data_IF_089050630268
#
_entry.id   IF_089050630268
#
_cell.length_a   1.000
_cell.length_b   1.000
_cell.length_c   1.000
_cell.angle_alpha   90.00
_cell.angle_beta   90.00
_cell.angle_gamma   90.00
#
_symmetry.space_group_name_H-M   'P 1'
#
loop_
_entity.id
_entity.type
_entity.pdbx_description
1 polymer ?
#
# COMPACT_ATOMS: atom_id res chain seq x y z
N UNK A 1 38.05 -2.42 -8.69
CA UNK A 1 37.29 -0.98 -9.31
C UNK A 1 37.48 -0.03 -8.14
N UNK A 2 38.11 1.11 -8.23
CA UNK A 2 38.41 2.05 -7.25
C UNK A 2 37.19 3.49 -6.94
N UNK A 3 37.31 3.20 -6.09
CA UNK A 3 36.66 4.60 -5.11
C UNK A 3 36.59 5.80 -5.07
N UNK A 4 37.60 6.20 -6.36
CA UNK A 4 38.36 7.13 -6.49
C UNK A 4 37.92 8.47 -7.34
N UNK A 5 36.51 7.91 -8.11
CA UNK A 5 36.25 8.84 -8.95
C UNK A 5 34.59 9.10 -9.13
N UNK A 6 33.80 9.00 -7.80
CA UNK A 6 33.07 9.19 -7.71
C UNK A 6 32.38 11.28 -7.14
N UNK A 7 31.61 11.56 -8.12
CA UNK A 7 31.39 13.29 -7.58
C UNK A 7 31.35 13.07 -6.22
N UNK A 8 31.69 14.24 -5.63
CA UNK A 8 31.35 14.68 -4.06
C UNK A 8 30.40 14.64 -3.87
N UNK A 9 29.65 15.22 -4.41
CA UNK A 9 27.62 15.28 -4.15
C UNK A 9 26.80 13.86 -4.04
N UNK A 10 27.49 13.08 -4.95
CA UNK A 10 27.00 11.71 -4.92
C UNK A 10 27.54 11.04 -3.89
N UNK A 11 28.53 10.69 -3.00
CA UNK A 11 29.21 10.58 -1.85
C UNK A 11 28.19 11.26 -0.41
N UNK A 12 28.13 12.31 -0.48
CA UNK A 12 26.92 12.84 0.40
C UNK A 12 25.28 12.25 0.13
N UNK A 13 24.85 12.69 -1.05
CA UNK A 13 23.57 12.10 -1.24
C UNK A 13 23.45 10.33 -0.89
N UNK A 14 24.54 9.78 -1.37
CA UNK A 14 24.57 8.02 -1.04
C UNK A 14 24.73 8.11 0.80
N UNK A 15 25.46 8.80 1.42
CA UNK A 15 26.02 8.27 2.81
C UNK A 15 24.19 8.45 3.46
N UNK A 16 24.05 9.69 2.58
CA UNK A 16 22.27 10.50 3.80
C UNK A 16 21.36 8.99 3.20
N UNK A 17 21.35 9.15 2.01
CA UNK A 17 20.13 7.59 1.38
C UNK A 17 20.63 6.50 2.57
N UNK A 18 21.56 5.95 2.82
CA UNK A 18 21.73 5.08 3.76
C UNK A 18 21.02 5.27 4.64
N UNK A 19 21.20 6.21 5.27
CA UNK A 19 21.26 6.36 6.69
C UNK A 19 19.82 6.39 6.84
N UNK A 20 18.41 6.93 6.06
CA UNK A 20 17.42 6.85 6.18
C UNK A 20 16.88 5.77 5.68
N UNK A 21 17.38 4.85 5.25
CA UNK A 21 17.12 3.66 4.47
C UNK A 21 17.19 2.58 5.51
N UNK A 22 18.29 2.56 6.66
CA UNK A 22 18.60 1.67 7.82
C UNK A 22 17.20 1.92 8.39
N UNK A 23 17.06 3.99 8.84
CA UNK A 23 16.28 4.18 9.99
C UNK A 23 14.58 3.28 9.04
N UNK A 24 14.55 3.13 7.75
CA UNK A 24 13.31 2.88 7.02
C UNK A 24 13.23 0.75 7.37
N UNK A 25 14.52 0.27 7.83
CA UNK A 25 14.49 -1.06 7.77
C UNK A 25 14.32 -1.33 9.05
N UNK A 26 14.53 -0.52 10.06
CA UNK A 26 14.41 -1.01 11.29
C UNK A 26 12.68 -0.72 11.60
N UNK A 27 12.34 0.36 11.22
CA UNK A 27 10.74 0.58 11.36
C UNK A 27 10.11 -0.81 10.47
N UNK A 28 10.44 -0.97 9.27
CA UNK A 28 9.96 -2.26 8.59
C UNK A 28 9.85 -3.34 9.62
N UNK A 29 11.09 -3.71 10.32
CA UNK A 29 11.43 -4.62 11.40
C UNK A 29 10.33 -4.30 12.83
N UNK A 30 10.44 -3.42 13.06
CA UNK A 30 9.27 -3.16 14.16
C UNK A 30 7.73 -3.27 13.56
N UNK A 31 7.05 -2.85 12.64
CA UNK A 31 6.10 -3.58 11.87
C UNK A 31 5.48 -4.53 11.46
N UNK A 32 6.98 -5.37 11.44
CA UNK A 32 6.88 -6.94 11.16
C UNK A 32 6.41 -7.89 12.15
N UNK A 33 7.19 -7.12 13.23
CA UNK A 33 6.71 -7.76 14.55
C UNK A 33 5.58 -7.88 15.25
N UNK A 34 5.25 -6.40 15.44
CA UNK A 34 4.02 -5.42 16.01
C UNK A 34 2.61 -6.46 15.30
N UNK A 35 2.49 -5.95 13.83
CA UNK A 35 1.42 -6.94 13.11
C UNK A 35 1.97 -8.30 12.97
N UNK A 36 3.07 -9.25 13.44
CA UNK A 36 2.61 -10.56 13.57
C UNK A 36 2.21 -10.88 14.85
N UNK A 37 2.32 -10.08 16.42
CA UNK A 37 1.77 -10.18 17.20
C UNK A 37 0.16 -9.92 17.50
N UNK A 38 0.03 -8.93 16.97
CA UNK A 38 -1.50 -8.12 16.73
C UNK A 38 -2.40 -8.96 16.05
N UNK A 39 -1.82 -9.52 14.67
CA UNK A 39 -2.77 -10.39 14.02
C UNK A 39 -2.92 -12.05 14.65
N UNK A 40 -1.73 -12.54 15.11
CA UNK A 40 -1.83 -13.77 15.52
C UNK A 40 -2.94 -13.37 17.36
N UNK A 41 -3.14 -12.38 17.49
CA UNK A 41 -4.42 -12.02 18.33
C UNK A 41 -5.53 -11.70 17.88
N UNK A 42 -5.70 -11.75 17.24
CA UNK A 42 -7.31 -10.65 16.67
C UNK A 42 -7.31 -11.17 15.04
N UNK A 43 -7.20 -11.50 14.39
CA UNK A 43 -7.90 -11.13 13.07
C UNK A 43 -8.02 -12.25 12.34
N UNK A 44 -7.42 -13.34 11.64
CA UNK A 44 -7.04 -14.04 10.66
C UNK A 44 -7.63 -15.63 10.37
N UNK A 45 -8.72 -15.42 11.75
CA UNK A 45 -9.36 -16.47 11.43
C UNK A 45 -10.70 -16.34 11.78
N UNK A 46 -11.20 -15.54 11.92
CA UNK A 46 -12.59 -15.14 11.82
C UNK A 46 -13.24 -14.21 10.69
N UNK A 47 -12.50 -12.82 10.21
CA UNK A 47 -13.20 -12.68 8.54
C UNK A 47 -13.33 -13.68 7.53
N UNK A 48 -12.49 -14.33 7.82
CA UNK A 48 -11.73 -15.37 6.36
C UNK A 48 -12.67 -16.90 6.67
N UNK A 49 -12.66 -16.78 7.79
CA UNK A 49 -13.72 -18.08 8.63
C UNK A 49 -15.00 -18.07 8.38
N UNK A 50 -15.55 -16.80 8.93
CA UNK A 50 -16.85 -16.98 8.65
C UNK A 50 -17.55 -16.78 7.52
N UNK A 51 -16.52 -16.37 6.93
CA UNK A 51 -17.28 -16.09 5.48
C UNK A 51 -17.03 -17.17 4.33
N UNK A 52 -15.85 -18.39 4.54
CA UNK A 52 -15.99 -19.49 4.15
C UNK A 52 -17.23 -20.42 4.24
N UNK A 53 -16.97 -20.19 6.07
CA UNK A 53 -18.31 -21.14 6.36
C UNK A 53 -19.22 -20.90 6.04
N UNK A 54 -19.53 -19.68 5.90
CA UNK A 54 -21.09 -19.23 4.92
C UNK A 54 -21.42 -19.89 3.78
N UNK A 55 -20.45 -19.75 3.16
CA UNK A 55 -20.35 -20.47 1.89
C UNK A 55 -20.28 -22.20 1.68
N UNK A 56 -19.68 -22.84 2.32
CA UNK A 56 -19.74 -24.01 3.08
C UNK A 56 -21.00 -24.69 3.47
N UNK A 57 -21.44 -23.53 4.33
CA UNK A 57 -23.12 -24.34 4.78
C UNK A 57 -24.25 -23.91 3.27
N UNK A 58 -24.09 -23.03 2.12
CA UNK A 58 -24.45 -22.70 1.61
C UNK A 58 -24.76 -23.96 0.15
N UNK A 59 -22.97 -24.33 0.35
CA UNK A 59 -22.71 -25.30 -0.52
C UNK A 59 -23.34 -26.46 -0.24
N UNK A 60 -22.93 -27.10 1.37
CA UNK A 60 -23.83 -28.14 1.82
C UNK A 60 -25.26 -28.70 1.66
N UNK A 61 -25.78 -26.91 2.11
CA UNK A 61 -27.33 -26.79 1.64
C UNK A 61 -27.57 -27.52 0.39
N UNK A 62 -27.27 -26.65 -0.80
CA UNK A 62 -27.37 -27.03 -1.88
C UNK A 62 -27.08 -28.40 -2.71
N UNK A 63 -26.19 -29.36 -1.97
CA UNK A 63 -25.60 -30.70 -2.23
C UNK A 63 -26.83 -31.86 -1.78
N UNK A 64 -27.46 -30.79 -0.04
CA UNK A 64 -27.98 -31.75 0.54
C UNK A 64 -29.80 -31.70 -0.43
N UNK A 65 -30.46 -30.74 -1.28
CA UNK A 65 -31.28 -30.37 -2.05
C UNK A 65 -31.35 -31.12 -2.85
N UNK A 66 -30.10 -31.53 -3.66
CA UNK A 66 -29.88 -31.83 -4.87
C UNK A 66 -30.32 -33.40 -4.60
N UNK A 67 -29.26 -34.15 -3.38
CA UNK A 67 -29.41 -35.86 -3.31
C UNK A 67 -30.96 -36.21 -2.85
N UNK A 68 -31.56 -34.97 -1.75
CA UNK A 68 -32.75 -35.76 -1.62
C UNK A 68 -33.94 -36.17 -2.90
N UNK A 69 -33.86 -34.55 -3.81
CA UNK A 69 -34.14 -34.93 -4.98
C UNK A 69 -33.88 -35.60 -6.44
N UNK A 70 -32.60 -36.45 -5.88
CA UNK A 70 -32.16 -37.28 -6.73
C UNK A 70 -33.10 -38.71 -6.47
N UNK A 71 -33.41 -38.90 -5.44
CA UNK A 71 -34.63 -40.38 -5.33
C UNK A 71 -36.24 -40.07 -5.99
N UNK A 72 -35.96 -38.98 -6.10
CA UNK A 72 -37.67 -38.65 -6.31
C UNK A 72 -37.98 -38.30 -8.17
N UNK A 73 -37.05 -38.27 -9.16
CA UNK A 73 -37.52 -37.57 -9.89
C UNK A 73 -36.23 -38.39 -11.12
N UNK A 74 -37.09 -38.53 -12.19
CA UNK A 74 -36.44 -39.09 -13.67
C UNK A 74 -35.23 -38.34 -13.45
N UNK A 75 -33.66 -39.11 -14.23
CA UNK A 75 -32.71 -38.13 -14.28
C UNK A 75 -32.52 -37.19 -15.22
N UNK A 76 -33.33 -37.15 -16.60
CA UNK A 76 -33.71 -35.69 -17.18
C UNK A 76 -34.00 -34.69 -16.69
N UNK A 77 -35.17 -34.55 -15.71
CA UNK A 77 -36.01 -33.78 -15.04
C UNK A 77 -34.84 -32.99 -13.93
N UNK A 78 -34.14 -34.31 -12.88
CA UNK A 78 -33.32 -33.96 -11.78
C UNK A 78 -32.10 -32.91 -12.82
N UNK A 79 -31.61 -33.14 -13.59
CA UNK A 79 -30.52 -32.42 -14.63
C UNK A 79 -30.75 -31.00 -14.75
N UNK A 80 -32.23 -30.92 -15.34
CA UNK A 80 -32.29 -29.91 -15.84
C UNK A 80 -32.39 -28.96 -14.30
N UNK A 81 -33.13 -29.32 -13.18
CA UNK A 81 -33.12 -28.76 -11.68
C UNK A 81 -31.80 -28.56 -11.65
N UNK A 82 -31.06 -29.33 -11.86
CA UNK A 82 -29.66 -29.43 -11.12
C UNK A 82 -29.04 -28.37 -11.22
N UNK A 83 -29.06 -28.05 -12.87
CA UNK A 83 -28.41 -26.75 -13.29
C UNK A 83 -28.81 -25.74 -13.24
N UNK A 84 -30.22 -25.89 -12.89
CA UNK A 84 -30.79 -24.56 -12.77
C UNK A 84 -30.12 -24.06 -11.08
N UNK A 85 -30.34 -24.68 -10.34
CA UNK A 85 -29.92 -24.85 -8.76
C UNK A 85 -28.53 -23.88 -8.86
N UNK A 86 -27.45 -25.00 -9.65
CA UNK A 86 -26.50 -24.76 -9.71
C UNK A 86 -25.94 -23.28 -9.92
N UNK A 87 -26.53 -22.41 -11.23
CA UNK A 87 -26.16 -21.32 -11.89
C UNK A 87 -27.38 -20.19 -10.49
N UNK A 88 -27.92 -20.57 -10.06
CA UNK A 88 -28.07 -19.82 -9.13
C UNK A 88 -27.15 -19.68 -7.62
N UNK A 89 -27.00 -20.79 -7.50
CA UNK A 89 -25.76 -20.91 -6.44
C UNK A 89 -24.09 -20.02 -6.81
N UNK A 90 -23.83 -20.20 -8.24
CA UNK A 90 -23.18 -19.83 -9.06
C UNK A 90 -23.21 -18.32 -8.85
N UNK A 91 -24.32 -17.35 -9.35
CA UNK A 91 -24.60 -15.98 -9.49
C UNK A 91 -24.48 -15.74 -8.23
N UNK A 92 -24.80 -16.36 -7.31
CA UNK A 92 -25.01 -16.03 -5.74
C UNK A 92 -23.26 -16.09 -5.23
N UNK A 93 -22.74 -16.69 -5.81
CA UNK A 93 -21.20 -16.77 -5.79
C UNK A 93 -20.76 -15.45 -6.01
N UNK A 94 -20.64 -15.52 -7.94
CA UNK A 94 -20.15 -14.23 -8.85
C UNK A 94 -20.87 -13.16 -8.06
N UNK A 95 -21.76 -12.85 -7.55
CA UNK A 95 -22.36 -11.46 -6.74
C UNK A 95 -21.21 -11.54 -5.71
N UNK A 96 -21.08 -12.59 -4.53
CA UNK A 96 -19.78 -12.47 -3.13
C UNK A 96 -18.87 -12.13 -3.67
N UNK A 97 -18.06 -12.63 -5.17
CA UNK A 97 -16.53 -11.94 -5.23
C UNK A 97 -16.96 -10.88 -6.26
N UNK A 98 -18.00 -10.23 -6.16
CA UNK A 98 -17.83 -8.63 -6.84
C UNK A 98 -18.03 -8.96 -8.61
N UNK A 99 -18.08 -10.28 -9.08
CA UNK A 99 -17.69 -10.63 -10.49
C UNK A 99 -19.32 -10.29 -11.41
N UNK A 100 -20.43 -10.27 -10.81
CA UNK A 100 -22.00 -9.96 -11.42
C UNK A 100 -22.32 -8.41 -11.91
N UNK A 101 -21.76 -8.39 -13.25
CA UNK A 101 -22.11 -6.74 -13.73
C UNK A 101 -23.82 -6.99 -13.86
N UNK A 102 -24.79 -6.61 -13.34
CA UNK A 102 -26.23 -5.92 -13.33
C UNK A 102 -26.11 -4.54 -13.52
N UNK A 103 -27.03 -3.94 -14.45
CA UNK A 103 -27.31 -2.16 -14.52
C UNK A 103 -26.25 -1.40 -15.67
N UNK A 104 -26.76 -0.93 -16.71
CA UNK A 104 -26.06 0.05 -18.05
C UNK A 104 -25.76 1.12 -17.09
N UNK A 105 -26.42 1.79 -15.91
CA UNK A 105 -26.08 3.12 -15.29
C UNK A 105 -24.75 3.28 -14.23
N UNK A 106 -25.29 2.30 -13.80
CA UNK A 106 -23.54 2.05 -12.87
C UNK A 106 -22.37 1.81 -13.50
N UNK A 107 -22.17 1.86 -15.15
CA UNK A 107 -21.05 1.49 -15.90
C UNK A 107 -19.71 2.87 -15.50
N UNK A 108 -20.92 3.96 -16.06
CA UNK A 108 -20.61 5.48 -16.06
C UNK A 108 -20.13 5.97 -14.73
N UNK A 109 -20.74 5.67 -13.19
CA UNK A 109 -20.22 6.42 -11.80
C UNK A 109 -19.17 5.42 -11.72
N UNK A 110 -18.77 4.27 -12.02
CA UNK A 110 -18.30 3.34 -11.44
C UNK A 110 -16.38 3.56 -12.44
N UNK A 111 -16.86 3.81 -13.81
CA UNK A 111 -16.20 4.17 -14.78
C UNK A 111 -15.00 5.72 -14.15
N UNK A 112 -16.29 6.77 -13.43
CA UNK A 112 -15.18 7.86 -12.81
C UNK A 112 -14.72 7.89 -11.50
N UNK A 113 -15.20 6.52 -10.89
CA UNK A 113 -14.97 6.01 -9.88
C UNK A 113 -13.57 5.31 -10.16
N UNK A 114 -13.15 4.59 -10.95
CA UNK A 114 -11.53 4.01 -11.30
C UNK A 114 -10.98 5.11 -12.02
N UNK A 115 -11.66 5.77 -12.54
CA UNK A 115 -11.14 7.34 -13.37
C UNK A 115 -10.42 7.69 -12.46
N UNK A 116 -11.21 8.47 -10.71
CA UNK A 116 -10.11 9.18 -9.73
C UNK A 116 -9.52 8.60 -9.09
N UNK A 117 -9.89 7.19 -9.35
CA UNK A 117 -8.61 6.11 -8.13
C UNK A 117 -7.90 6.20 -8.58
N UNK A 118 -7.60 5.93 -10.34
CA UNK A 118 -6.55 6.26 -10.84
C UNK A 118 -5.93 7.47 -10.83
N UNK A 119 -6.27 8.23 -10.92
CA UNK A 119 -5.71 10.24 -10.98
C UNK A 119 -5.01 9.99 -9.40
N UNK A 120 -5.81 9.85 -8.67
CA UNK A 120 -5.82 10.16 -6.73
C UNK A 120 -4.51 9.19 -6.71
N UNK A 121 -4.54 7.97 -7.20
CA UNK A 121 -3.52 6.89 -6.45
C UNK A 121 -4.22 6.42 -5.35
N UNK A 122 -5.62 6.53 -4.58
CA UNK A 122 -5.95 5.90 -3.52
C UNK A 122 -6.26 4.38 -3.20
N UNK A 123 -6.73 3.84 -4.61
CA UNK A 123 -7.25 2.54 -4.26
C UNK A 123 -6.51 1.58 -5.11
N UNK A 124 -6.88 0.14 -4.66
CA UNK A 124 -6.40 -0.84 -5.47
C UNK A 124 -6.95 -1.08 -6.89
N UNK A 125 -6.19 -1.72 -7.72
CA UNK A 125 -7.04 -1.64 -8.94
C UNK A 125 -6.94 -2.92 -9.51
N UNK A 126 -7.79 -3.67 -10.18
CA UNK A 126 -8.28 -5.20 -10.46
C UNK A 126 -7.31 -5.31 -11.99
N UNK A 127 -6.20 -5.66 -11.87
CA UNK A 127 -5.29 -5.79 -13.30
C UNK A 127 -6.45 -6.80 -14.35
N UNK A 128 -7.36 -7.83 -13.22
CA UNK A 128 -7.97 -8.40 -14.44
C UNK A 128 -9.55 -8.42 -15.20
N UNK A 129 -9.91 -7.14 -14.93
CA UNK A 129 -11.26 -6.30 -15.01
C UNK A 129 -10.42 -5.57 -16.86
N UNK A 130 -9.04 -5.38 -17.09
CA UNK A 130 -8.68 -4.77 -17.81
C UNK A 130 -8.39 -5.65 -19.18
N UNK A 131 -8.43 -5.07 -20.86
CA UNK A 131 -8.28 -5.74 -21.56
C UNK A 131 -7.13 -5.23 -22.07
N UNK A 132 -6.07 -5.88 -22.93
CA UNK A 132 -4.65 -5.05 -23.56
C UNK A 132 -4.79 -3.68 -23.82
N UNK A 133 -5.69 -3.22 -24.20
CA UNK A 133 -6.29 -2.13 -24.66
C UNK A 133 -5.94 -1.03 -23.68
N UNK A 134 -7.63 -1.15 -22.63
CA UNK A 134 -7.02 -0.72 -21.82
C UNK A 134 -6.00 -0.73 -20.66
N UNK A 135 -5.46 -1.28 -20.61
CA UNK A 135 -4.18 -1.63 -19.60
C UNK A 135 -3.52 -0.46 -20.49
N UNK A 136 -3.32 -0.06 -21.46
CA UNK A 136 -2.53 0.66 -22.17
C UNK A 136 -2.72 2.00 -22.19
N UNK A 137 -4.06 2.21 -22.14
CA UNK A 137 -4.80 3.40 -21.97
C UNK A 137 -4.52 3.72 -20.32
N UNK A 138 -4.69 2.98 -19.80
CA UNK A 138 -4.11 3.17 -18.16
C UNK A 138 -3.04 3.51 -18.01
N UNK A 139 -2.12 2.97 -18.38
CA UNK A 139 -0.87 4.14 -18.48
C UNK A 139 -0.40 5.10 -18.85
N UNK A 140 -0.88 5.47 -20.14
CA UNK A 140 -0.62 6.69 -20.45
C UNK A 140 -1.46 7.83 -19.83
N UNK A 141 -3.12 7.41 -19.32
CA UNK A 141 -3.89 8.14 -18.44
C UNK A 141 -3.21 8.58 -17.19
N UNK A 142 -2.86 7.32 -16.35
CA UNK A 142 -2.08 7.67 -14.86
C UNK A 142 -0.85 8.38 -15.13
N UNK A 143 0.31 8.67 -16.23
CA UNK A 143 1.32 9.05 -16.44
C UNK A 143 0.97 10.85 -16.30
N UNK A 144 -0.55 11.22 -17.21
CA UNK A 144 -0.60 12.57 -16.93
C UNK A 144 -1.17 13.23 -16.11
N UNK A 145 -2.33 12.06 -15.20
CA UNK A 145 -3.35 12.38 -14.69
C UNK A 145 -2.61 12.54 -13.47
N UNK A 146 -1.67 11.56 -12.83
CA UNK A 146 -0.77 11.77 -11.44
C UNK A 146 -0.17 13.13 -11.53
N UNK A 147 0.66 13.51 -12.75
CA UNK A 147 0.88 14.85 -12.24
C UNK A 147 0.00 16.12 -12.08
N UNK A 148 -0.84 15.65 -13.06
CA UNK A 148 -2.09 17.07 -12.35
C UNK A 148 -2.67 17.26 -11.17
N UNK A 149 -2.88 15.79 -10.93
CA UNK A 149 -3.37 15.77 -9.61
C UNK A 149 -2.42 16.33 -8.14
N UNK A 150 -1.25 16.07 -8.42
CA UNK A 150 -0.27 16.51 -7.47
C UNK A 150 -0.27 18.22 -7.78
N UNK A 151 0.04 18.64 -8.89
CA UNK A 151 -0.21 20.11 -9.34
C UNK A 151 -1.38 20.81 -8.47
N UNK A 152 -2.49 20.40 -8.49
CA UNK A 152 -3.86 20.56 -7.68
C UNK A 152 -3.82 20.40 -6.42
N UNK A 153 -3.58 19.29 -5.91
CA UNK A 153 -2.85 18.86 -4.50
C UNK A 153 -1.78 19.87 -3.81
N UNK A 154 -1.08 20.22 -4.66
CA UNK A 154 0.04 21.29 -4.25
C UNK A 154 -0.76 23.00 -3.86
N UNK A 155 -1.77 23.54 -5.22
CA UNK A 155 -2.53 24.35 -4.63
C UNK A 155 -3.47 24.39 -3.81
N UNK A 156 -3.94 23.36 -3.38
CA UNK A 156 -5.25 23.33 -2.40
C UNK A 156 -3.95 23.05 -1.19
N UNK A 157 -3.44 23.00 -0.84
CA UNK A 157 -2.27 23.04 0.15
C UNK A 157 -1.22 23.93 0.52
N UNK A 158 -0.99 24.64 -0.60
CA UNK A 158 -0.56 26.44 -0.33
C UNK A 158 -1.82 27.09 0.09
N UNK A 159 -3.35 27.04 -0.14
CA UNK A 159 -4.45 27.60 0.34
C UNK A 159 -4.57 27.07 1.89
N UNK A 160 -4.57 26.03 1.70
CA UNK A 160 -4.83 25.20 3.50
C UNK A 160 -3.80 26.37 4.67
N UNK A 161 -2.35 26.19 4.10
CA UNK A 161 -0.85 26.27 4.85
C UNK A 161 -1.07 28.40 5.02
N UNK A 162 -2.08 28.70 4.11
CA UNK A 162 -2.25 30.59 4.61
C UNK A 162 -3.22 30.66 5.74
N UNK A 163 -4.64 29.10 5.91
CA UNK A 163 -5.20 29.44 7.10
C UNK A 163 -4.57 28.88 8.16
N UNK A 164 -4.23 28.00 8.27
CA UNK A 164 -3.27 26.95 9.09
C UNK A 164 -2.28 26.90 8.99
N UNK A 165 -1.24 27.03 9.80
CA UNK A 165 0.30 27.14 10.31
C UNK A 165 0.82 26.27 11.04
N UNK A 166 1.84 25.92 10.52
CA UNK A 166 2.83 24.52 11.75
C UNK A 166 1.74 23.75 12.49
N UNK A 167 2.60 23.21 13.64
CA UNK A 167 2.05 22.47 14.15
C UNK A 167 0.20 22.22 14.45
N UNK A 168 -0.51 23.83 14.86
CA UNK A 168 -1.75 23.84 14.49
C UNK A 168 -2.58 23.28 13.68
N UNK A 169 -1.57 23.13 12.36
CA UNK A 169 -2.48 22.09 11.32
C UNK A 169 -2.98 20.88 11.77
N UNK A 170 -2.44 20.03 12.62
CA UNK A 170 -2.90 18.77 13.19
C UNK A 170 -4.02 18.59 13.65
N UNK A 171 -4.50 19.49 14.47
CA UNK A 171 -5.89 19.44 14.91
C UNK A 171 -6.99 19.61 14.05
N UNK A 172 -7.15 20.83 12.87
CA UNK A 172 -7.80 20.55 12.01
C UNK A 172 -7.73 19.16 10.58
N UNK A 173 -7.00 18.70 10.75
CA UNK A 173 -6.51 17.20 10.10
C UNK A 173 -6.97 16.21 11.13
N UNK A 174 -7.05 15.90 12.60
CA UNK A 174 -7.93 15.40 13.52
C UNK A 174 -9.05 15.69 13.36
N UNK A 175 -9.86 16.61 13.39
CA UNK A 175 -11.30 17.16 13.34
C UNK A 175 -11.78 16.84 12.30
N UNK A 176 -10.73 17.09 11.04
CA UNK A 176 -11.82 16.56 9.70
C UNK A 176 -11.72 15.28 9.22
N UNK A 177 -11.01 13.78 9.81
CA UNK A 177 -11.02 12.73 9.55
C UNK A 177 -12.18 12.40 10.09
N UNK A 178 -12.21 13.24 11.73
CA UNK A 178 -13.42 12.63 12.71
C UNK A 178 -15.04 12.97 11.87
N UNK A 179 -15.13 14.43 11.67
CA UNK A 179 -16.39 14.46 10.81
C UNK A 179 -16.39 13.80 9.71
N UNK A 180 -15.38 13.74 8.75
CA UNK A 180 -15.39 12.82 7.73
C UNK A 180 -16.37 11.07 8.02
N UNK A 181 -15.39 10.89 9.20
CA UNK A 181 -15.61 9.37 9.67
C UNK A 181 -17.35 9.47 9.96
N UNK A 182 -17.99 10.41 10.75
CA UNK A 182 -18.94 10.13 10.95
C UNK A 182 -20.35 10.82 9.66
N UNK A 183 -19.67 11.73 8.60
CA UNK A 183 -20.49 11.59 7.26
C UNK A 183 -20.39 10.13 6.82
N UNK A 184 -19.02 9.71 6.86
CA UNK A 184 -18.99 8.08 6.44
C UNK A 184 -20.17 6.97 6.42
N UNK A 185 -19.96 7.13 8.37
CA UNK A 185 -21.08 6.29 8.93
C UNK A 185 -22.47 6.63 8.43
N UNK A 186 -23.19 7.92 8.34
CA UNK A 186 -24.25 8.42 7.80
C UNK A 186 -24.24 7.63 6.80
N UNK A 187 -23.57 8.19 6.05
CA UNK A 187 -24.05 7.49 4.28
C UNK A 187 -24.76 6.21 4.02
N UNK A 188 -23.07 5.32 4.89
CA UNK A 188 -23.54 3.81 4.44
C UNK A 188 -24.62 3.63 5.15
N UNK A 189 -25.18 3.68 5.74
CA UNK A 189 -26.28 2.80 6.52
C UNK A 189 -25.99 1.67 7.40
N UNK A 190 -24.71 1.52 7.83
CA UNK A 190 -23.97 0.55 8.53
C UNK A 190 -25.11 -0.08 9.79
N UNK A 191 -25.22 -1.63 8.81
CA UNK A 191 -26.10 -2.40 10.35
C UNK A 191 -24.72 -2.20 11.22
N UNK A 192 -25.30 -2.25 12.38
CA UNK A 192 -24.81 -1.53 13.72
C UNK A 192 -23.34 -2.31 14.23
N UNK A 193 -23.24 -3.40 13.59
CA UNK A 193 -22.30 -4.70 13.93
C UNK A 193 -20.82 -4.43 13.82
N UNK A 194 -20.54 -3.23 12.93
CA UNK A 194 -18.88 -2.28 12.90
C UNK A 194 -18.96 -1.34 13.73
N UNK A 195 -17.54 -1.44 14.51
CA UNK A 195 -17.11 -0.36 15.32
C UNK A 195 -17.16 0.88 14.44
N UNK A 196 -17.27 2.57 15.20
CA UNK A 196 -16.82 3.39 15.16
C UNK A 196 -15.73 3.39 14.07
N UNK A 197 -14.71 2.83 15.13
CA UNK A 197 -13.37 2.98 14.61
C UNK A 197 -12.98 2.26 13.54
N UNK A 198 -13.58 1.47 12.54
CA UNK A 198 -13.70 0.98 11.52
C UNK A 198 -13.99 2.12 10.83
N UNK A 199 -14.96 2.75 9.95
CA UNK A 199 -15.09 4.41 9.44
C UNK A 199 -13.64 5.17 9.90
N UNK A 200 -13.31 5.49 11.08
CA UNK A 200 -12.88 6.33 10.91
C UNK A 200 -10.84 5.73 10.43
N UNK A 201 -10.71 4.63 10.41
CA UNK A 201 -9.83 4.05 10.45
C UNK A 201 -10.14 3.81 8.31
N UNK A 202 -10.85 3.64 8.14
CA UNK A 202 -10.73 3.54 6.47
C UNK A 202 -10.85 5.17 6.13
N UNK A 203 -11.24 6.02 6.41
CA UNK A 203 -11.28 7.56 5.88
C UNK A 203 -10.01 8.19 6.08
N UNK A 204 -9.83 7.32 7.35
CA UNK A 204 -7.51 7.59 7.60
C UNK A 204 -6.91 7.37 6.37
N UNK A 205 -6.87 5.74 5.72
CA UNK A 205 -6.46 5.27 4.89
C UNK A 205 -6.84 5.78 3.52
N UNK A 206 -7.86 6.49 2.88
CA UNK A 206 -8.36 6.96 2.19
C UNK A 206 -7.66 8.29 2.28
N UNK A 207 -7.43 9.55 3.37
CA UNK A 207 -6.58 10.27 2.97
C UNK A 207 -5.65 10.14 2.79
N UNK A 208 -4.58 9.15 3.38
CA UNK A 208 -3.13 8.70 2.96
C UNK A 208 -3.01 7.97 1.84
N UNK A 209 -4.21 8.51 0.71
CA UNK A 209 -3.74 7.35 -0.34
C UNK A 209 -3.15 5.82 -0.25
N UNK A 210 -3.75 5.27 0.86
CA UNK A 210 -3.20 3.84 1.10
C UNK A 210 -4.40 2.73 0.16
N UNK A 211 -5.86 3.19 1.07
CA UNK A 211 -6.74 2.69 0.36
C UNK A 211 -6.70 0.97 0.08
N UNK A 212 -8.57 1.12 0.55
CA UNK A 212 -9.44 -0.19 0.09
C UNK A 212 -10.98 0.83 0.04
N UNK A 213 -11.15 0.79 -1.37
CA UNK A 213 -12.42 1.27 -1.53
C UNK A 213 -13.12 0.58 -2.13
N UNK A 214 -13.16 -0.65 -1.63
CA UNK A 214 -14.46 -1.49 -1.60
C UNK A 214 -16.12 -1.15 -1.85
N UNK A 215 -16.32 -0.28 -1.56
CA UNK A 215 -17.63 0.39 -1.14
C UNK A 215 -18.13 1.27 -2.40
N UNK A 216 -19.18 1.31 -2.67
CA UNK A 216 -19.67 2.37 -4.00
C UNK A 216 -20.37 3.57 -3.29
N UNK A 217 -19.57 4.41 -3.60
CA UNK A 217 -20.61 5.98 -2.58
C UNK A 217 -21.11 6.68 -3.85
N UNK A 218 -22.45 6.45 -3.93
CA UNK A 218 -23.32 7.30 -4.75
C UNK A 218 -23.22 9.38 -4.66
N UNK A 219 -22.86 9.69 -5.68
CA UNK A 219 -22.84 10.81 -5.79
C UNK A 219 -21.54 11.60 -5.73
N UNK A 220 -21.37 12.45 -5.96
CA UNK A 220 -19.99 13.30 -6.44
C UNK A 220 -19.18 14.06 -4.68
N UNK A 221 -20.45 14.18 -3.82
CA UNK A 221 -19.71 14.85 -2.86
C UNK A 221 -18.71 13.99 -1.50
N UNK A 222 -18.99 12.85 -1.87
CA UNK A 222 -17.71 12.05 -1.10
C UNK A 222 -16.53 12.19 -1.72
N UNK A 223 -16.32 12.31 -3.04
CA UNK A 223 -15.24 12.66 -4.13
C UNK A 223 -14.74 13.86 -3.48
N UNK A 224 -15.66 15.08 -3.11
CA UNK A 224 -14.76 16.49 -2.81
C UNK A 224 -14.24 16.01 -1.41
N UNK A 225 -14.74 15.89 -0.84
CA UNK A 225 -14.99 15.25 1.03
C UNK A 225 -13.44 14.68 0.48
N UNK A 226 -12.93 13.36 0.19
CA UNK A 226 -11.60 12.92 -0.44
C UNK A 226 -10.46 13.39 -0.64
N UNK A 227 -10.83 14.43 -1.69
CA UNK A 227 -10.16 15.44 -2.21
C UNK A 227 -9.46 16.49 -1.33
N UNK A 228 -10.15 17.02 -0.60
CA UNK A 228 -10.11 17.81 0.21
C UNK A 228 -8.98 17.34 1.52
N UNK A 229 -9.42 15.80 2.00
CA UNK A 229 -8.57 15.50 3.12
C UNK A 229 -7.50 14.67 2.71
N UNK A 230 -7.32 14.17 1.25
CA UNK A 230 -6.32 13.87 0.76
C UNK A 230 -5.09 15.39 0.67
N UNK A 231 -5.86 16.74 0.68
CA UNK A 231 -4.53 17.78 0.69
C UNK A 231 -4.45 18.13 1.68
N UNK A 232 -5.19 18.06 2.99
CA UNK A 232 -4.80 17.92 4.37
C UNK A 232 -4.26 17.08 4.78
N UNK A 233 -4.29 15.82 4.47
CA UNK A 233 -3.06 14.55 5.03
C UNK A 233 -1.91 15.10 4.47
N UNK A 234 -1.25 15.56 2.99
CA UNK A 234 -0.47 15.17 2.35
C UNK A 234 0.04 16.80 2.75
N UNK A 235 -0.14 17.71 3.00
CA UNK A 235 0.35 18.78 3.85
C UNK A 235 0.21 18.24 5.22
N UNK A 236 0.12 17.64 5.91
CA UNK A 236 0.34 17.06 7.34
C UNK A 236 1.30 16.03 7.59
N UNK A 237 1.73 15.51 6.04
CA UNK A 237 2.88 14.23 5.91
C UNK A 237 3.99 15.36 5.60
N UNK A 238 3.77 16.41 5.12
CA UNK A 238 5.47 17.25 4.48
C UNK A 238 5.23 17.64 5.23
N UNK A 239 4.77 18.61 6.18
CA UNK A 239 4.77 19.24 8.07
C UNK A 239 5.50 17.63 8.54
N UNK A 240 5.34 17.00 8.76
CA UNK A 240 6.26 15.78 9.57
C UNK A 240 7.50 15.54 9.28
N UNK A 241 7.44 15.27 8.06
CA UNK A 241 8.63 14.59 7.27
C UNK A 241 9.49 16.17 7.52
N UNK A 242 9.24 17.37 7.37
CA UNK A 242 10.42 18.22 8.40
C UNK A 242 10.64 18.06 9.83
N UNK A 243 9.68 17.63 10.57
CA UNK A 243 10.22 17.68 12.08
C UNK A 243 10.58 16.48 11.96
N UNK A 244 10.27 15.35 11.49
CA UNK A 244 11.55 14.17 11.22
C UNK A 244 12.70 14.31 11.03
N UNK A 245 13.22 14.73 10.08
CA UNK A 245 14.63 15.62 9.32
C UNK A 245 15.31 16.39 10.27
N UNK A 246 14.22 17.12 11.60
CA UNK A 246 15.01 18.26 12.14
C UNK A 246 15.27 16.97 13.04
N UNK A 247 14.42 16.14 14.08
CA UNK A 247 15.05 14.93 14.70
C UNK A 247 15.74 14.67 14.30
N UNK A 248 16.73 13.49 13.12
CA UNK A 248 17.23 12.60 13.00
C UNK A 248 18.33 13.80 12.41
N UNK A 249 18.55 14.83 12.63
CA UNK A 249 19.47 15.28 12.23
C UNK A 249 21.25 15.60 12.64
N UNK A 250 20.76 15.31 14.19
CA UNK A 250 21.54 14.76 15.16
C UNK A 250 22.50 13.18 15.08
N UNK A 251 21.16 12.90 14.88
CA UNK A 251 21.93 11.05 14.34
C UNK A 251 22.41 11.25 13.58
N UNK A 252 22.48 11.74 12.28
CA UNK A 252 22.50 11.79 10.46
C UNK A 252 24.52 12.31 11.13
N UNK A 253 24.57 12.34 11.78
CA UNK A 253 25.82 13.77 12.29
C UNK A 253 27.01 12.48 12.91
N UNK A 254 26.37 11.68 13.51
CA UNK A 254 26.99 10.83 14.44
C UNK A 254 27.00 9.74 13.35
N UNK A 255 26.06 9.21 12.77
CA UNK A 255 26.60 8.15 11.73
C UNK A 255 27.49 8.29 11.00
N UNK A 256 27.62 9.65 10.26
CA UNK A 256 28.88 9.78 9.46
C UNK A 256 29.73 9.95 9.58
N UNK A 257 30.26 10.39 11.22
CA UNK A 257 31.02 9.99 11.85
C UNK A 257 31.83 8.59 12.21
N UNK A 258 30.58 7.64 12.88
CA UNK A 258 31.17 6.18 12.98
C UNK A 258 31.23 5.66 11.37
N UNK A 259 30.79 6.34 10.21
CA UNK A 259 30.69 5.62 8.84
C UNK A 259 32.19 6.07 8.67
N UNK A 260 32.60 7.00 8.81
CA UNK A 260 34.06 7.52 8.35
C UNK A 260 34.84 7.25 9.03
N UNK A 261 34.90 6.22 9.91
CA UNK A 261 35.65 5.96 10.99
C UNK A 261 35.95 4.22 10.36
N UNK A 262 34.85 3.62 10.17
CA UNK A 262 34.59 2.53 9.30
C UNK A 262 35.54 2.40 8.11
N UNK A 263 35.37 3.64 7.32
CA UNK A 263 35.66 3.57 6.11
C UNK A 263 37.32 3.93 6.28
N UNK A 264 37.71 4.23 7.01
CA UNK A 264 39.24 4.54 7.88
C UNK A 264 40.00 3.08 7.47
N UNK A 265 39.11 2.41 8.38
CA UNK A 265 39.66 0.75 9.15
C UNK A 265 39.39 0.12 7.61
N UNK A 266 38.55 -0.19 6.88
CA UNK A 266 38.41 -0.72 6.03
C UNK A 266 39.79 -0.50 4.92
N UNK A 267 39.90 1.08 4.92
CA UNK A 267 41.36 1.47 3.65
C UNK A 267 42.34 0.91 4.52
N UNK A 268 42.46 1.08 5.84
CA UNK A 268 43.95 0.43 6.47
C UNK A 268 44.41 -0.97 6.26
N UNK A 269 43.07 -1.87 6.42
CA UNK A 269 43.21 -3.43 6.19
C UNK A 269 43.45 -3.82 4.99
N UNK A 270 42.93 -2.79 3.41
CA UNK A 270 42.85 -2.97 2.55
C UNK A 270 44.88 -2.25 2.58
N UNK A 271 45.14 -1.39 3.12
CA UNK A 271 46.54 -1.19 3.06
C UNK A 271 47.41 -2.11 3.15
N UNK A 272 47.50 -2.48 4.56
CA UNK A 272 47.85 -4.20 5.28
C UNK A 272 48.20 -5.14 4.33
N UNK A 273 47.29 -5.58 3.52
CA UNK A 273 47.14 -6.59 2.80
C UNK A 273 47.96 -6.64 1.32
N UNK A 274 47.22 -5.22 0.33
CA UNK A 274 48.65 -4.80 -0.40
C UNK A 274 50.23 -4.97 -0.24
N UNK A 275 50.59 -4.41 1.11
CA UNK A 275 51.88 -4.28 1.47
C UNK A 275 52.36 -6.26 1.94
N UNK A 276 51.90 -6.52 2.47
CA UNK A 276 52.02 -8.25 2.49
C UNK A 276 52.39 -8.74 1.43
N UNK A 277 51.49 -8.61 0.16
CA UNK A 277 51.71 -9.53 -0.98
C UNK A 277 52.63 -8.50 -1.56
N UNK A 278 53.62 -7.35 -1.14
CA UNK A 278 54.55 -6.80 -2.03
C UNK A 278 56.05 -7.22 -1.67
N UNK A 279 55.86 -7.76 -0.15
CA UNK A 279 56.89 -8.16 0.49
C UNK A 279 57.59 -9.89 0.23
N UNK A 280 56.41 -10.85 -0.04
CA UNK A 280 56.71 -12.04 -0.51
C UNK A 280 56.83 -11.83 -1.69
N UNK A 281 57.57 -11.56 -2.41
CA UNK A 281 57.58 -11.97 -4.17
C UNK A 281 59.24 -11.32 -4.21
N UNK A 282 60.20 -11.11 -3.36
CA UNK A 282 61.70 -10.49 -3.43
C UNK A 282 62.45 -11.77 -2.82
N UNK A 283 61.92 -12.78 -2.19
CA UNK A 283 63.26 -13.80 -1.75
C UNK A 283 63.19 -15.33 -2.05
N UNK A 284 62.89 -15.87 -3.54
CA UNK A 284 63.02 -16.80 -3.95
C UNK A 284 63.61 -16.64 -5.08
N UNK A 285 65.03 -16.58 -5.48
CA UNK A 285 65.80 -17.03 -6.82
C UNK A 285 67.21 -16.45 -6.88
N UNK A 286 67.76 -16.72 -5.67
CA UNK A 286 69.63 -16.78 -5.72
C UNK A 286 70.13 -17.89 -4.56
N UNK A 287 70.01 -19.14 -5.03
CA UNK A 287 71.28 -20.00 -4.86
C UNK A 287 70.57 -21.08 -5.21
N UNK A 288 71.63 -21.51 -6.32
CA UNK A 288 71.88 -22.94 -6.55
C UNK A 288 72.38 -23.19 -7.81
N UNK A 289 73.52 -23.43 -8.84
CA UNK A 289 74.08 -24.48 -9.31
C UNK A 289 75.56 -24.21 -9.77
N UNK A 290 76.58 -24.69 -8.99
CA UNK A 290 77.75 -25.25 -9.19
C UNK A 290 77.85 -25.54 -10.03
N UNK A 291 79.19 -25.35 -10.96
CA UNK A 291 80.01 -26.13 -11.79
C UNK A 291 80.00 -25.76 -13.26
#
# INVERSE_FOLDING_TARGET
MSTRELSPRFQLAFRRSLFFGLCLCVWLAIGTFTFSALSATVGRHRANLASMVRLDNKRTELLNVLWAETIAKPEADWAEMANKKLELYEKALLNYMGCYEDTNDRSFVESLRKSVSLVTTIGPINIDMFTITGKIFTVIYATIGVPLCLLLLTQCGRMITSIWEGKTLIIPVICYIFVSAVIYDVIEDRDDDVPFFDAIFSVFLQFSTIGQTEKEFYGIIPYIITFIGVALVSKAFFHMQHEIERLLYGFEFAFTSVFSKFERWMSDDKGITLNSNRIEEVDEDEDESDY
#
